data_IF_942469866494
#
_entry.id   IF_942469866494
#
_cell.length_a   1.000
_cell.length_b   1.000
_cell.length_c   1.000
_cell.angle_alpha   90.00
_cell.angle_beta   90.00
_cell.angle_gamma   90.00
#
_symmetry.space_group_name_H-M   'P 1'
#
loop_
_entity.id
_entity.type
_entity.pdbx_description
1 polymer ?
#
# COMPACT_ATOMS: atom_id res chain seq x y z
N UNK A 1 36.72 9.50 -47.08
CA UNK A 1 36.07 9.38 -46.39
C UNK A 1 34.66 9.64 -45.31
N UNK A 2 33.63 9.25 -45.74
CA UNK A 2 32.24 9.82 -44.81
C UNK A 2 32.14 8.80 -43.44
N UNK A 3 32.75 9.12 -42.49
CA UNK A 3 32.38 8.48 -41.70
C UNK A 3 30.86 8.76 -41.38
N UNK A 4 30.29 7.67 -41.94
CA UNK A 4 28.95 7.27 -40.82
C UNK A 4 28.57 6.71 -39.97
N UNK A 5 28.18 8.36 -39.24
CA UNK A 5 27.42 8.35 -37.75
C UNK A 5 26.20 7.68 -38.13
N UNK A 6 26.09 6.21 -37.40
CA UNK A 6 25.03 5.21 -36.88
C UNK A 6 23.84 6.32 -36.43
N UNK A 7 22.92 6.50 -36.64
CA UNK A 7 22.00 7.66 -36.28
C UNK A 7 21.94 6.76 -34.93
N UNK A 8 21.93 7.34 -33.74
CA UNK A 8 21.86 6.68 -32.36
C UNK A 8 20.23 7.07 -31.97
N UNK A 9 19.53 6.04 -31.65
CA UNK A 9 18.15 5.92 -31.74
C UNK A 9 17.79 6.74 -30.68
N UNK A 10 16.41 7.33 -31.24
CA UNK A 10 16.15 8.61 -29.88
C UNK A 10 16.06 8.00 -28.71
N UNK A 11 16.51 9.06 -27.61
CA UNK A 11 16.60 8.39 -26.29
C UNK A 11 15.09 7.34 -25.61
N UNK A 12 14.42 7.80 -26.36
CA UNK A 12 13.10 7.29 -25.43
C UNK A 12 13.10 5.59 -26.20
N UNK A 13 13.89 5.63 -27.56
CA UNK A 13 13.47 3.71 -28.28
C UNK A 13 14.91 3.46 -27.19
N UNK A 14 15.97 4.24 -27.02
CA UNK A 14 17.39 3.20 -26.66
C UNK A 14 17.06 3.02 -25.16
N UNK A 15 16.30 3.89 -24.88
CA UNK A 15 16.24 3.71 -23.46
C UNK A 15 15.06 2.53 -23.13
N UNK A 16 14.14 2.17 -24.14
CA UNK A 16 13.38 0.80 -24.26
C UNK A 16 14.10 -0.62 -24.14
N UNK A 17 15.53 -0.43 -25.54
CA UNK A 17 16.33 -1.32 -25.16
C UNK A 17 17.02 -1.80 -23.77
N UNK A 18 17.55 -0.82 -23.41
CA UNK A 18 18.24 -1.22 -22.30
C UNK A 18 17.46 -1.47 -21.08
N UNK A 19 16.44 -1.18 -20.87
CA UNK A 19 15.26 -1.73 -19.93
C UNK A 19 14.81 -3.30 -20.86
N UNK A 20 15.03 -3.64 -21.71
CA UNK A 20 14.64 -4.96 -22.03
C UNK A 20 16.23 -5.84 -21.76
N UNK A 21 17.25 -5.51 -22.37
CA UNK A 21 18.72 -5.85 -22.05
C UNK A 21 18.40 -6.41 -20.16
N UNK A 22 18.47 -5.18 -19.62
CA UNK A 22 18.50 -5.00 -17.90
C UNK A 22 17.39 -6.76 -17.50
N UNK A 23 16.35 -6.17 -18.01
CA UNK A 23 15.12 -7.62 -17.55
C UNK A 23 15.81 -9.00 -18.21
N UNK A 24 16.37 -9.02 -19.42
CA UNK A 24 16.84 -10.16 -19.68
C UNK A 24 18.12 -10.83 -18.71
N UNK A 25 18.92 -9.94 -18.77
CA UNK A 25 19.80 -9.76 -17.29
C UNK A 25 19.70 -10.39 -16.06
N UNK A 26 18.29 -9.49 -15.70
CA UNK A 26 17.63 -10.37 -14.26
C UNK A 26 17.18 -11.85 -14.48
N UNK A 27 16.17 -12.30 -15.50
CA UNK A 27 16.23 -13.42 -16.05
C UNK A 27 17.06 -14.23 -15.80
N UNK A 28 18.36 -13.90 -16.64
CA UNK A 28 19.34 -15.06 -15.88
C UNK A 28 19.61 -15.33 -14.83
N UNK A 29 19.22 -14.32 -14.13
CA UNK A 29 20.01 -14.40 -12.51
C UNK A 29 20.95 -13.13 -12.22
N UNK A 30 21.20 -12.18 -13.40
CA UNK A 30 21.87 -11.40 -13.11
C UNK A 30 22.01 -10.43 -12.69
N UNK A 31 21.41 -9.83 -11.40
CA UNK A 31 21.19 -8.83 -11.10
C UNK A 31 21.92 -7.53 -10.89
N UNK A 32 23.08 -8.04 -10.84
CA UNK A 32 24.11 -7.12 -10.60
C UNK A 32 24.28 -6.50 -12.01
N UNK A 33 24.27 -7.67 -13.14
CA UNK A 33 25.08 -6.90 -14.58
C UNK A 33 23.39 -6.24 -14.94
N UNK A 34 22.30 -6.56 -14.12
CA UNK A 34 20.66 -5.65 -14.70
C UNK A 34 21.02 -4.71 -14.43
N UNK A 35 21.82 -3.88 -12.88
CA UNK A 35 21.90 -2.91 -12.28
C UNK A 35 23.05 -1.92 -13.12
N UNK A 36 23.74 -2.64 -13.82
CA UNK A 36 24.98 -2.36 -14.44
C UNK A 36 24.45 -1.50 -16.06
N UNK A 37 23.80 -2.63 -16.61
CA UNK A 37 23.05 -1.77 -17.73
C UNK A 37 22.17 -0.83 -17.63
N UNK A 38 21.48 -0.39 -16.33
CA UNK A 38 20.99 0.86 -16.05
C UNK A 38 22.06 1.64 -15.98
N UNK A 39 22.74 1.89 -14.84
CA UNK A 39 23.75 2.82 -14.72
C UNK A 39 24.62 3.14 -16.06
N UNK A 40 25.24 2.33 -16.69
CA UNK A 40 26.02 2.72 -17.41
C UNK A 40 25.10 3.68 -18.74
N UNK A 41 23.93 3.15 -18.88
CA UNK A 41 22.89 3.22 -20.34
C UNK A 41 21.98 4.25 -20.01
N UNK A 42 21.86 4.53 -18.68
CA UNK A 42 20.15 5.71 -18.60
C UNK A 42 21.07 6.89 -18.05
N UNK A 43 21.19 8.05 -18.93
CA UNK A 43 21.97 9.46 -18.09
C UNK A 43 21.22 9.97 -17.05
N UNK A 44 19.61 9.91 -17.53
CA UNK A 44 18.36 10.88 -16.67
C UNK A 44 18.48 10.03 -15.24
N UNK A 45 19.17 11.18 -13.62
CA UNK A 45 19.25 10.50 -12.77
C UNK A 45 17.58 9.88 -12.38
N UNK A 46 16.49 10.48 -12.64
CA UNK A 46 15.54 10.38 -12.09
C UNK A 46 14.85 8.80 -12.50
N UNK A 47 14.83 8.43 -13.75
CA UNK A 47 14.82 7.17 -14.92
C UNK A 47 15.50 6.71 -14.57
N UNK A 48 16.98 6.75 -13.91
CA UNK A 48 18.01 5.89 -13.64
C UNK A 48 17.35 5.40 -11.85
N UNK A 49 17.10 5.97 -11.49
CA UNK A 49 16.54 5.35 -9.73
C UNK A 49 15.50 4.59 -10.35
N UNK A 50 14.46 5.36 -10.65
CA UNK A 50 13.19 4.28 -11.01
C UNK A 50 13.06 3.23 -11.70
N UNK A 51 14.32 2.76 -12.16
CA UNK A 51 14.46 1.79 -12.88
C UNK A 51 15.27 0.63 -11.98
N UNK A 52 15.96 1.28 -11.37
CA UNK A 52 16.73 0.16 -10.15
C UNK A 52 16.10 -0.23 -9.46
N UNK A 53 14.78 0.61 -9.05
CA UNK A 53 14.14 0.19 -8.01
C UNK A 53 13.10 -0.84 -8.61
N UNK A 54 12.53 -0.53 -10.19
CA UNK A 54 11.99 -1.66 -10.56
C UNK A 54 12.66 -3.00 -10.49
N UNK A 55 13.84 -3.09 -10.82
CA UNK A 55 14.98 -4.32 -10.91
C UNK A 55 14.59 -4.73 -9.41
N UNK A 56 15.11 -4.42 -8.34
CA UNK A 56 14.77 -4.63 -6.85
C UNK A 56 13.49 -5.11 -6.81
N UNK A 57 12.21 -4.50 -7.05
CA UNK A 57 11.27 -5.39 -7.16
C UNK A 57 11.25 -6.35 -7.39
N UNK A 58 11.16 -6.38 -9.00
CA UNK A 58 11.01 -7.90 -9.45
C UNK A 58 11.41 -9.04 -9.04
N UNK A 59 13.41 -8.70 -8.01
CA UNK A 59 13.76 -9.65 -8.01
C UNK A 59 13.57 -10.14 -6.73
N UNK A 60 12.92 -9.22 -5.86
CA UNK A 60 11.90 -9.60 -4.83
C UNK A 60 10.85 -10.62 -4.55
N UNK A 61 10.07 -10.29 -5.96
CA UNK A 61 8.77 -11.25 -6.57
C UNK A 61 9.05 -12.55 -6.88
N UNK A 62 10.26 -12.19 -8.20
CA UNK A 62 10.76 -13.73 -8.22
C UNK A 62 11.17 -14.61 -7.15
N UNK A 63 12.21 -13.81 -6.27
CA UNK A 63 12.67 -14.79 -5.09
C UNK A 63 11.64 -14.96 -4.04
N UNK A 64 10.77 -14.50 -3.74
CA UNK A 64 9.48 -14.77 -3.13
C UNK A 64 8.35 -15.88 -3.98
N UNK A 65 8.09 -15.23 -5.43
CA UNK A 65 7.83 -16.88 -6.48
C UNK A 65 8.08 -18.50 -6.05
N UNK A 66 9.63 -18.17 -5.68
CA UNK A 66 10.77 -19.00 -5.76
C UNK A 66 10.68 -19.93 -4.08
N UNK A 67 9.72 -19.37 -2.89
CA UNK A 67 9.68 -19.63 -1.94
C UNK A 67 10.90 -19.20 -0.81
N UNK A 68 11.76 -18.00 -0.93
CA UNK A 68 13.29 -17.87 -0.75
C UNK A 68 13.17 -17.37 0.50
N UNK A 69 12.37 -17.63 1.23
CA UNK A 69 11.88 -16.57 1.79
C UNK A 69 12.44 -15.84 2.83
N UNK A 70 13.91 -16.20 3.06
CA UNK A 70 15.48 -15.69 3.65
C UNK A 70 16.16 -14.53 2.75
N UNK A 71 16.07 -15.05 1.65
CA UNK A 71 16.52 -14.30 0.79
C UNK A 71 15.99 -12.86 0.47
N UNK A 72 14.39 -13.38 0.49
CA UNK A 72 13.29 -11.85 0.40
C UNK A 72 13.54 -10.78 1.68
N UNK A 73 13.60 -11.60 2.88
CA UNK A 73 14.03 -10.77 3.99
C UNK A 73 15.35 -9.86 3.66
N UNK A 74 16.18 -10.44 3.09
CA UNK A 74 17.35 -9.94 2.73
C UNK A 74 17.28 -8.88 1.67
N UNK A 75 16.65 -8.87 0.96
CA UNK A 75 16.93 -7.77 0.10
C UNK A 75 15.48 -6.64 0.72
N UNK A 76 14.23 -6.77 1.40
CA UNK A 76 13.44 -6.17 1.88
C UNK A 76 14.45 -5.52 3.23
N UNK A 77 15.52 -5.55 3.79
CA UNK A 77 16.36 -5.33 4.61
C UNK A 77 17.21 -4.10 4.25
N UNK A 78 17.04 -3.47 2.85
CA UNK A 78 17.78 -2.88 2.10
C UNK A 78 16.79 -1.39 1.80
N UNK A 79 15.53 -1.83 1.57
CA UNK A 79 14.40 -0.86 2.13
C UNK A 79 14.67 0.33 3.25
N UNK A 80 14.77 1.67 3.28
CA UNK A 80 15.45 2.39 4.73
C UNK A 80 14.22 2.06 5.46
N UNK A 81 12.64 2.59 4.69
CA UNK A 81 11.65 3.22 5.75
C UNK A 81 10.80 1.65 5.65
N UNK A 82 10.61 1.96 6.93
CA UNK A 82 9.99 0.44 7.45
C UNK A 82 7.99 0.29 6.90
N UNK A 83 7.75 1.75 6.78
CA UNK A 83 6.36 1.55 5.67
C UNK A 83 6.47 1.45 4.53
N UNK A 84 7.37 1.68 3.50
CA UNK A 84 7.64 0.78 2.92
C UNK A 84 8.20 -0.78 2.39
N UNK A 85 8.89 -0.90 3.43
CA UNK A 85 8.97 -2.33 3.73
C UNK A 85 7.91 -3.02 4.09
N UNK A 86 6.97 -2.66 4.93
CA UNK A 86 5.61 -3.20 5.68
C UNK A 86 4.59 -3.16 4.19
N UNK A 87 4.97 -2.40 3.40
CA UNK A 87 3.65 -2.54 1.95
C UNK A 87 4.26 -3.59 1.35
N UNK A 88 5.53 -4.10 1.24
CA UNK A 88 5.69 -4.92 0.26
C UNK A 88 5.29 -6.12 1.13
N UNK A 89 5.46 -6.27 2.14
CA UNK A 89 5.33 -7.82 2.83
C UNK A 89 3.83 -7.93 2.63
N UNK A 90 2.91 -6.55 3.04
CA UNK A 90 1.41 -7.21 2.80
C UNK A 90 0.75 -7.37 1.16
N UNK A 91 1.97 -6.91 -0.19
CA UNK A 91 1.59 -6.89 -1.45
C UNK A 91 1.81 -8.82 -1.32
N UNK A 92 3.08 -9.23 -0.94
CA UNK A 92 3.84 -10.19 -0.96
C UNK A 92 2.54 -11.28 -0.19
N UNK A 93 2.08 -11.04 1.40
CA UNK A 93 1.12 -11.64 1.56
C UNK A 93 -0.69 -11.67 1.03
N UNK A 94 -0.70 -11.03 0.03
CA UNK A 94 -1.99 -10.61 -0.74
C UNK A 94 -1.48 -11.68 -1.88
N UNK A 95 -0.61 -11.80 -2.42
CA UNK A 95 -0.07 -12.51 -3.26
C UNK A 95 -0.11 -14.45 -2.65
N UNK A 96 0.12 -14.45 -1.59
CA UNK A 96 0.43 -15.81 -1.01
C UNK A 96 -1.35 -16.28 -0.69
N UNK A 97 -1.88 -15.10 -0.45
CA UNK A 97 -3.10 -15.72 0.17
C UNK A 97 -4.49 -16.09 -1.38
N UNK A 98 -3.72 -15.37 -2.24
CA UNK A 98 -4.26 -15.73 -3.45
C UNK A 98 -4.07 -17.13 -4.37
N UNK A 99 -2.62 -17.39 -3.66
CA UNK A 99 -1.91 -19.13 -3.95
C UNK A 99 -2.62 -19.70 -3.30
N UNK A 100 -3.05 -19.29 -2.07
CA UNK A 100 -3.80 -20.58 -0.87
C UNK A 100 -3.09 -20.46 0.42
N UNK A 101 -1.53 -20.58 0.42
CA UNK A 101 -0.62 -20.44 1.35
C UNK A 101 -1.09 -18.94 2.33
N UNK A 102 -1.54 -19.52 3.25
CA UNK A 102 -2.52 -18.39 4.04
C UNK A 102 -1.26 -18.76 5.47
N UNK A 103 -0.46 -19.76 5.45
CA UNK A 103 0.31 -20.02 6.71
C UNK A 103 1.66 -18.38 6.25
N UNK A 104 2.22 -18.54 5.02
CA UNK A 104 3.23 -17.68 4.52
C UNK A 104 2.47 -16.04 4.32
N UNK A 105 1.26 -16.11 4.28
CA UNK A 105 0.38 -14.93 4.07
C UNK A 105 0.04 -14.54 5.59
N UNK A 106 0.09 -15.26 6.34
CA UNK A 106 -0.27 -14.66 8.10
C UNK A 106 1.23 -14.01 8.75
N UNK A 107 2.07 -14.77 8.06
CA UNK A 107 3.98 -14.63 8.74
C UNK A 107 4.40 -13.79 7.69
N UNK A 108 4.50 -13.22 6.74
CA UNK A 108 4.53 -12.02 6.04
C UNK A 108 3.44 -10.64 6.87
N UNK A 109 2.41 -10.82 7.29
CA UNK A 109 1.25 -9.82 8.01
C UNK A 109 1.96 -9.60 9.68
N UNK A 110 2.43 -10.69 9.96
CA UNK A 110 3.47 -10.48 11.26
C UNK A 110 4.33 -9.90 11.67
N UNK A 111 5.54 -10.07 10.61
CA UNK A 111 6.85 -9.62 10.06
C UNK A 111 6.36 -8.24 9.79
N UNK A 112 5.27 -7.72 9.11
CA UNK A 112 4.39 -6.26 8.50
C UNK A 112 3.98 -5.63 9.63
N UNK A 113 3.39 -5.70 10.73
CA UNK A 113 2.50 -5.52 11.91
C UNK A 113 4.28 -5.32 12.88
N UNK A 114 4.93 -5.76 12.98
CA UNK A 114 6.69 -6.02 13.98
C UNK A 114 7.20 -4.27 13.44
N UNK A 115 6.70 -4.85 12.33
CA UNK A 115 7.79 -3.20 11.65
C UNK A 115 7.04 -2.25 12.07
N UNK A 116 5.41 -1.81 11.82
CA UNK A 116 4.97 -0.54 11.62
C UNK A 116 4.35 -0.45 13.11
N UNK A 117 3.94 -1.19 14.27
CA UNK A 117 3.61 -1.08 15.44
C UNK A 117 2.40 -0.44 15.12
N UNK A 118 1.96 -0.87 16.91
CA UNK A 118 1.13 -0.13 17.12
C UNK A 118 0.67 1.52 17.37
N UNK A 119 1.65 2.33 17.42
CA UNK A 119 2.06 3.73 17.71
C UNK A 119 2.33 4.28 15.99
N UNK A 120 1.29 4.40 15.21
CA UNK A 120 2.12 5.36 14.54
C UNK A 120 1.65 6.81 15.08
N UNK A 121 2.89 7.32 13.90
CA UNK A 121 3.30 8.74 14.62
C UNK A 121 3.25 9.48 13.01
N UNK A 122 3.24 8.89 12.21
CA UNK A 122 2.77 9.75 10.37
C UNK A 122 1.82 8.75 10.00
N UNK A 123 0.88 10.17 9.40
CA UNK A 123 -0.03 9.57 8.04
C UNK A 123 0.94 8.49 6.99
N UNK A 124 2.15 8.05 6.80
CA UNK A 124 1.85 6.91 6.10
C UNK A 124 2.26 5.69 6.94
N UNK A 125 2.59 5.55 8.49
CA UNK A 125 2.43 4.63 9.63
C UNK A 125 1.11 3.84 9.44
N UNK A 126 -0.43 4.71 9.60
CA UNK A 126 -1.48 5.04 9.80
C UNK A 126 -1.91 3.83 8.63
N UNK A 127 -1.54 4.56 6.77
CA UNK A 127 -1.66 3.90 5.74
C UNK A 127 -1.67 2.38 5.74
N UNK A 128 -0.35 2.43 6.07
CA UNK A 128 0.34 1.28 6.11
C UNK A 128 -0.14 -0.10 7.35
N UNK A 129 -0.93 0.33 8.33
CA UNK A 129 -1.39 -0.45 9.64
C UNK A 129 -2.90 -0.85 8.69
N UNK A 130 -3.35 0.14 7.99
CA UNK A 130 -4.86 0.00 7.14
C UNK A 130 -4.80 -0.93 6.44
N UNK A 131 -3.45 -0.89 5.62
CA UNK A 131 -3.39 -1.87 5.02
C UNK A 131 -2.90 -3.38 4.78
N UNK A 132 -2.19 -3.73 6.20
CA UNK A 132 -1.91 -4.71 6.84
C UNK A 132 -3.40 -5.24 7.84
N UNK A 133 -3.82 -4.51 8.03
CA UNK A 133 -5.50 -4.92 8.70
C UNK A 133 -6.10 -5.27 7.44
N UNK A 134 -6.15 -4.59 6.35
CA UNK A 134 -7.25 -5.20 5.04
C UNK A 134 -6.57 -6.73 4.62
N UNK A 135 -5.61 -6.85 4.79
CA UNK A 135 -4.56 -8.12 4.25
C UNK A 135 -5.27 -9.03 5.28
N UNK A 136 -5.24 -9.14 6.47
CA UNK A 136 -5.65 -9.76 7.70
C UNK A 136 -7.08 -10.39 7.32
N UNK A 137 -7.98 -9.31 6.90
CA UNK A 137 -9.07 -9.63 5.99
C UNK A 137 -9.69 -11.07 6.08
N UNK A 138 -8.93 -11.89 4.88
CA UNK A 138 -9.49 -13.10 4.35
C UNK A 138 -8.61 -14.36 5.62
N UNK A 139 -7.25 -14.23 6.23
CA UNK A 139 -6.76 -14.50 7.14
C UNK A 139 -7.64 -15.33 8.60
N UNK A 140 -7.64 -13.47 9.00
CA UNK A 140 -8.03 -13.64 10.68
C UNK A 140 -8.74 -12.01 10.18
N UNK A 141 -10.05 -12.40 10.39
CA UNK A 141 -10.64 -11.35 10.78
C UNK A 141 -10.67 -10.81 12.40
N UNK A 142 -10.45 -11.54 13.06
CA UNK A 142 -10.60 -10.90 14.67
C UNK A 142 -8.98 -9.98 14.65
N UNK A 143 -8.41 -10.22 14.35
CA UNK A 143 -6.99 -9.95 13.84
C UNK A 143 -6.72 -8.43 13.05
N UNK A 144 -7.79 -8.52 11.48
CA UNK A 144 -7.97 -7.03 11.26
C UNK A 144 -8.84 -6.10 12.24
N UNK A 145 -9.69 -6.77 12.99
CA UNK A 145 -10.46 -5.68 13.69
C UNK A 145 -9.73 -5.37 15.05
N UNK A 146 -9.12 -6.11 15.78
CA UNK A 146 -7.61 -5.79 16.84
C UNK A 146 -6.57 -4.69 16.81
N UNK A 147 -6.46 -4.40 14.94
CA UNK A 147 -6.02 -3.37 14.39
C UNK A 147 -6.56 -2.09 13.71
N UNK A 148 -8.02 -2.12 13.65
CA UNK A 148 -8.52 -1.37 13.32
C UNK A 148 -9.23 -0.45 14.40
N UNK A 149 -9.69 -1.16 15.72
CA UNK A 149 -10.24 -0.58 16.65
C UNK A 149 -9.70 0.76 17.31
N UNK A 150 -8.19 0.60 17.59
CA UNK A 150 -8.03 1.76 18.44
C UNK A 150 -7.62 2.83 17.21
N UNK A 151 -7.40 2.61 16.15
CA UNK A 151 -7.43 3.82 14.78
C UNK A 151 -8.76 5.09 15.21
N UNK A 152 -9.63 4.34 14.98
CA UNK A 152 -10.77 5.08 15.20
C UNK A 152 -10.69 6.18 16.25
N UNK A 153 -10.34 5.90 17.40
CA UNK A 153 -10.18 6.87 18.20
C UNK A 153 -9.11 7.63 17.94
N UNK A 154 -8.08 7.39 17.49
CA UNK A 154 -6.98 8.22 16.43
C UNK A 154 -7.52 9.29 15.46
N UNK A 155 -8.19 8.71 14.74
CA UNK A 155 -8.94 9.56 13.51
C UNK A 155 -9.68 10.64 14.12
N UNK A 156 -10.75 10.32 14.89
CA UNK A 156 -11.39 11.33 16.11
C UNK A 156 -10.59 12.13 16.67
N UNK A 157 -9.27 11.72 17.40
CA UNK A 157 -8.73 13.00 17.91
C UNK A 157 -7.92 13.54 16.63
N UNK A 158 -7.09 13.29 15.38
CA UNK A 158 -7.08 13.29 14.41
C UNK A 158 -7.88 14.63 13.60
N UNK A 159 -9.53 14.32 13.84
CA UNK A 159 -10.43 15.39 13.15
C UNK A 159 -10.56 16.65 13.62
N UNK A 160 -10.66 16.24 15.53
CA UNK A 160 -10.39 17.16 16.43
C UNK A 160 -9.60 18.56 16.20
N UNK A 161 -8.16 18.22 16.16
CA UNK A 161 -6.77 18.38 15.93
C UNK A 161 -6.77 19.60 14.76
N UNK A 162 -7.79 19.00 13.27
CA UNK A 162 -8.04 19.57 12.24
C UNK A 162 -8.83 20.71 12.29
N UNK A 163 -9.92 20.46 13.06
CA UNK A 163 -11.05 21.61 13.49
C UNK A 163 -10.31 22.51 14.17
N UNK A 164 -9.16 22.51 14.94
CA UNK A 164 -8.65 23.96 15.53
C UNK A 164 -7.58 24.31 14.76
N UNK A 165 -7.40 23.64 14.04
CA UNK A 165 -6.13 24.22 12.71
C UNK A 165 -6.86 24.77 11.77
N UNK A 166 -8.20 24.78 11.34
CA UNK A 166 -9.25 25.36 10.96
C UNK A 166 -9.13 27.01 10.77
N UNK A 167 -8.54 27.39 9.76
CA UNK A 167 -8.66 29.02 9.91
C UNK A 167 -6.97 29.35 9.92
N UNK A 168 -6.25 28.95 10.33
CA UNK A 168 -4.33 29.13 10.17
C UNK A 168 -3.86 28.56 9.14
N UNK A 169 -4.57 27.26 9.12
CA UNK A 169 -3.79 26.82 7.94
C UNK A 169 -4.50 26.80 6.37
N UNK A 170 -3.54 27.10 5.62
CA UNK A 170 -3.90 27.27 4.28
C UNK A 170 -4.94 26.46 3.33
N UNK A 171 -4.88 25.52 4.24
CA UNK A 171 -5.85 23.86 3.64
C UNK A 171 -7.25 23.74 4.36
N UNK A 172 -8.06 23.38 3.16
CA UNK A 172 -9.42 23.70 3.16
C UNK A 172 -9.85 22.89 3.83
N UNK A 173 -9.41 22.04 5.29
CA UNK A 173 -10.39 21.12 5.87
C UNK A 173 -11.67 21.17 6.08
N UNK A 174 -12.56 22.26 6.30
CA UNK A 174 -13.44 22.36 6.53
C UNK A 174 -14.08 23.50 6.00
N UNK A 175 -15.54 23.76 5.37
CA UNK A 175 -16.90 24.40 5.22
C UNK A 175 -17.45 24.84 6.38
N UNK A 176 -17.89 26.06 6.65
CA UNK A 176 -19.21 25.92 7.61
C UNK A 176 -19.39 25.25 8.91
N UNK A 177 -18.19 24.08 9.24
CA UNK A 177 -18.18 23.68 10.56
C UNK A 177 -18.02 22.21 10.04
N UNK A 178 -18.18 21.88 8.74
CA UNK A 178 -18.62 20.64 8.06
C UNK A 178 -17.19 20.02 7.57
N UNK A 179 -16.60 18.58 7.60
CA UNK A 179 -15.85 18.44 7.05
C UNK A 179 -15.85 18.04 5.45
N UNK A 180 -14.85 18.89 4.50
CA UNK A 180 -15.26 18.73 3.37
C UNK A 180 -14.38 17.37 2.63
N UNK A 181 -15.67 16.78 1.81
CA UNK A 181 -14.96 15.40 1.51
C UNK A 181 -14.35 15.46 0.47
N UNK A 182 -13.91 16.40 -0.46
CA UNK A 182 -13.57 16.70 -1.47
C UNK A 182 -12.29 17.85 -1.33
N UNK A 183 -10.84 17.33 -2.58
CA UNK A 183 -10.19 18.81 -2.17
C UNK A 183 -8.59 18.07 -1.37
N UNK A 184 -8.22 16.90 -1.44
CA UNK A 184 -6.92 16.63 -0.95
C UNK A 184 -6.64 16.63 0.67
N UNK A 185 -7.61 16.96 1.39
CA UNK A 185 -7.03 16.74 2.68
C UNK A 185 -6.71 15.46 3.03
N UNK A 186 -5.62 15.29 3.77
CA UNK A 186 -5.07 13.82 4.09
C UNK A 186 -5.46 13.49 5.45
N UNK A 187 -6.17 14.18 6.41
CA UNK A 187 -7.28 13.61 7.51
C UNK A 187 -8.51 12.74 6.55
N UNK A 188 -8.95 13.21 5.85
CA UNK A 188 -10.36 12.86 5.07
C UNK A 188 -9.87 11.66 4.02
N UNK A 189 -8.34 11.97 3.34
CA UNK A 189 -8.40 10.33 2.50
C UNK A 189 -7.70 9.29 3.56
N UNK A 190 -7.46 9.79 4.95
CA UNK A 190 -7.28 8.51 5.29
C UNK A 190 -8.51 8.21 5.93
N UNK A 191 -9.58 8.79 6.16
CA UNK A 191 -10.79 8.15 6.82
C UNK A 191 -11.47 7.57 6.02
N UNK A 192 -11.28 8.02 4.76
CA UNK A 192 -11.75 7.68 3.15
C UNK A 192 -11.56 5.84 3.44
N UNK A 193 -9.87 5.82 3.31
CA UNK A 193 -9.22 4.30 3.36
C UNK A 193 -9.68 3.95 4.52
N UNK A 194 -10.02 4.22 5.49
CA UNK A 194 -10.05 3.51 6.95
C UNK A 194 -11.40 3.03 6.46
N UNK A 195 -12.35 3.90 6.20
CA UNK A 195 -14.06 3.44 5.86
C UNK A 195 -13.99 2.12 5.19
N UNK A 196 -13.06 1.99 3.84
CA UNK A 196 -12.99 0.89 3.13
C UNK A 196 -12.79 -0.92 3.60
N UNK A 197 -11.80 -0.30 4.62
CA UNK A 197 -10.99 -1.70 5.77
C UNK A 197 -12.04 -2.41 5.87
N UNK A 198 -12.92 -1.59 7.21
CA UNK A 198 -14.41 -2.36 7.61
C UNK A 198 -14.95 -3.14 7.18
N UNK A 199 -15.54 -2.80 5.60
CA UNK A 199 -16.03 -3.41 4.57
C UNK A 199 -15.70 -4.93 4.24
N UNK A 200 -14.51 -4.78 3.92
CA UNK A 200 -13.66 -5.99 3.77
C UNK A 200 -14.18 -7.17 4.97
N UNK A 201 -14.04 -6.72 5.90
CA UNK A 201 -13.78 -7.37 7.47
C UNK A 201 -15.83 -7.31 7.85
N UNK A 202 -16.70 -6.78 7.23
CA UNK A 202 -18.12 -6.73 7.53
C UNK A 202 -18.81 -7.97 7.30
N UNK A 203 -17.81 -8.55 6.47
CA UNK A 203 -18.24 -10.27 6.15
C UNK A 203 -18.26 -11.18 6.84
N UNK A 204 -17.25 -10.70 7.59
CA UNK A 204 -16.71 -11.78 9.02
C UNK A 204 -17.56 -11.65 10.40
N UNK A 205 -17.60 -9.98 10.56
CA UNK A 205 -18.24 -10.06 11.77
C UNK A 205 -18.79 -8.36 11.11
N UNK A 206 -20.51 -8.60 10.77
CA UNK A 206 -21.17 -7.12 10.26
C UNK A 206 -21.37 -6.46 11.68
N UNK A 207 -21.47 -6.99 12.65
CA UNK A 207 -21.84 -5.79 14.04
C UNK A 207 -20.56 -5.60 14.41
N UNK A 208 -19.86 -5.96 14.85
CA UNK A 208 -18.26 -5.49 14.87
C UNK A 208 -18.46 -4.38 13.99
N UNK A 209 -17.86 -4.83 12.11
CA UNK A 209 -18.00 -3.87 11.76
C UNK A 209 -18.92 -2.42 11.74
N UNK A 210 -19.97 -2.03 12.01
CA UNK A 210 -21.41 -1.60 12.46
C UNK A 210 -21.05 -1.13 14.02
N UNK A 211 -20.44 -1.33 14.78
CA UNK A 211 -19.76 -0.73 16.19
C UNK A 211 -19.21 0.05 15.93
N UNK A 212 -18.11 -0.67 15.12
CA UNK A 212 -16.88 0.34 15.07
C UNK A 212 -16.87 1.58 13.76
N UNK A 213 -18.05 1.60 12.84
CA UNK A 213 -18.81 3.05 12.07
C UNK A 213 -19.34 3.81 13.39
N UNK A 214 -19.66 3.11 14.18
CA UNK A 214 -20.77 4.02 15.03
C UNK A 214 -20.05 4.70 16.02
N UNK A 215 -18.75 4.90 15.73
CA UNK A 215 -17.35 5.05 17.48
C UNK A 215 -17.05 6.44 16.85
N UNK A 216 -17.21 6.86 15.30
CA UNK A 216 -16.63 7.66 14.62
C UNK A 216 -17.36 9.26 14.93
N UNK A 217 -16.76 10.52 15.66
CA UNK A 217 -17.24 11.15 16.18
C UNK A 217 -17.64 12.46 14.88
N UNK A 218 -17.41 12.01 13.98
CA UNK A 218 -17.97 12.91 12.58
C UNK A 218 -19.67 12.59 11.88
N UNK A 219 -20.55 13.04 11.98
CA UNK A 219 -21.66 12.44 11.36
C UNK A 219 -21.30 12.11 10.09
N UNK A 220 -20.35 12.62 9.43
CA UNK A 220 -19.48 12.93 7.63
C UNK A 220 -19.46 11.12 7.67
N UNK A 221 -18.34 11.23 8.61
CA UNK A 221 -17.50 10.21 8.43
C UNK A 221 -18.22 8.55 9.43
N UNK A 222 -18.60 8.86 10.14
CA UNK A 222 -19.93 7.84 10.68
C UNK A 222 -20.72 7.30 9.11
N UNK A 223 -21.69 8.54 8.46
CA UNK A 223 -22.13 7.62 7.26
C UNK A 223 -21.65 7.35 6.37
N UNK A 224 -20.56 8.01 5.88
CA UNK A 224 -19.47 7.47 5.24
C UNK A 224 -19.33 5.78 5.46
N UNK A 225 -18.64 5.46 6.75
CA UNK A 225 -18.74 4.43 7.05
C UNK A 225 -19.83 3.08 6.91
N UNK A 226 -20.92 4.14 7.68
CA UNK A 226 -22.12 2.62 7.24
C UNK A 226 -22.33 2.91 5.83
N UNK A 227 -22.13 3.49 4.95
CA UNK A 227 -22.18 3.35 3.43
C UNK A 227 -21.38 2.21 2.88
N UNK A 228 -19.95 2.55 3.20
CA UNK A 228 -18.98 1.28 2.66
C UNK A 228 -19.67 -0.17 3.20
N UNK A 229 -19.68 0.15 4.40
CA UNK A 229 -20.05 -1.62 5.12
C UNK A 229 -21.49 -2.23 4.48
N UNK A 230 -22.35 -1.22 4.22
CA UNK A 230 -23.41 -1.70 3.53
C UNK A 230 -23.07 -2.46 2.12
N UNK A 231 -22.59 -1.27 1.34
CA UNK A 231 -21.84 -1.43 -0.11
C UNK A 231 -21.05 -3.02 0.16
N UNK A 232 -19.79 -3.59 0.74
CA UNK A 232 -19.06 -4.29 0.95
C UNK A 232 -20.27 -5.99 1.16
N UNK A 233 -21.17 -5.51 1.83
CA UNK A 233 -21.89 -6.45 2.13
C UNK A 233 -22.47 -6.94 0.88
N UNK A 234 -23.42 -6.22 0.07
CA UNK A 234 -24.43 -5.95 -1.08
C UNK A 234 -23.61 -6.51 -2.04
N UNK A 235 -22.20 -6.23 -2.46
CA UNK A 235 -21.67 -6.21 -3.44
C UNK A 235 -20.96 -7.70 -3.59
N UNK A 236 -21.21 -8.53 -2.55
CA UNK A 236 -21.17 -10.21 -2.65
C UNK A 236 -22.45 -10.98 -2.35
N UNK A 237 -23.50 -10.47 -2.19
CA UNK A 237 -24.78 -10.74 -2.24
C UNK A 237 -24.98 -10.97 -4.05
N UNK A 238 -25.05 -9.77 -4.88
CA UNK A 238 -24.73 -9.81 -6.12
C UNK A 238 -23.87 -10.92 -6.63
N UNK A 239 -22.93 -11.37 -6.41
CA UNK A 239 -21.90 -12.14 -7.02
C UNK A 239 -21.99 -14.03 -6.87
N UNK A 240 -23.25 -13.57 -5.82
CA UNK A 240 -24.05 -15.27 -5.29
C UNK A 240 -25.08 -15.58 -6.20
N UNK A 241 -25.19 -14.42 -6.82
CA UNK A 241 -27.00 -14.41 -7.28
C UNK A 241 -26.67 -14.58 -9.38
N UNK A 242 -25.40 -14.99 -9.62
CA UNK A 242 -25.04 -15.19 -11.08
C UNK A 242 -24.16 -16.33 -10.95
#
# INVERSE_FOLDING_TARGET
MRCLRRPLAPPEIRNNFYQQAAWKALNQGGRERARQIVNDNVSDPMQRNHKLTEIDRQELWRTAGQNRWEEVRQLLSRIRADEERASMLVQLATSATGRGDKKTATQLLDDAWEMVGNQAESFSQLGAQLQIARAYGPLNPIRGFEILEPMVDRLNTLSAAAEVLYGYERQWHFKDGEFMLQGGNMVMNIIQQYVVVPSSLAQADFDRARSLANRFQRNEAQILARISIVQGVMARWSAIGD
#
